data_IF_408590085829
#
_entry.id   IF_408590085829
#
_cell.length_a   1.000
_cell.length_b   1.000
_cell.length_c   1.000
_cell.angle_alpha   90.00
_cell.angle_beta   90.00
_cell.angle_gamma   90.00
#
_symmetry.space_group_name_H-M   'P 1'
#
loop_
_entity.id
_entity.type
_entity.pdbx_description
1 polymer ?
#
# COMPACT_ATOMS: atom_id res chain seq x y z
N UNK A 1 17.35 34.06 -30.68
CA UNK A 1 18.42 34.95 -30.28
C UNK A 1 17.31 36.23 -29.18
N UNK A 2 17.21 35.85 -28.43
CA UNK A 2 17.18 37.39 -27.11
C UNK A 2 17.35 36.74 -25.62
N UNK A 3 18.46 37.39 -25.46
CA UNK A 3 19.05 37.54 -24.14
C UNK A 3 18.13 38.18 -23.19
N UNK A 4 17.74 37.37 -22.16
CA UNK A 4 17.04 38.65 -21.15
C UNK A 4 16.83 38.46 -20.11
N UNK A 5 17.95 38.78 -19.45
CA UNK A 5 18.83 39.09 -18.39
C UNK A 5 17.93 40.24 -17.98
N UNK A 6 17.42 40.13 -16.35
CA UNK A 6 16.85 41.58 -15.54
C UNK A 6 17.83 42.15 -14.80
N UNK A 7 17.71 43.40 -14.75
CA UNK A 7 18.62 44.41 -14.26
C UNK A 7 19.06 44.24 -12.96
N UNK A 8 20.18 44.04 -12.15
CA UNK A 8 20.04 43.99 -10.91
C UNK A 8 20.38 45.83 -10.65
N UNK A 9 19.84 46.51 -9.87
CA UNK A 9 19.92 47.59 -9.50
C UNK A 9 21.10 47.84 -8.22
N UNK A 10 22.22 48.77 -9.35
CA UNK A 10 23.61 49.11 -8.47
C UNK A 10 22.71 50.36 -7.95
N UNK A 11 22.15 50.52 -6.21
CA UNK A 11 22.95 51.51 -5.22
C UNK A 11 22.59 51.02 -4.18
N UNK A 12 23.33 50.58 -3.12
CA UNK A 12 23.81 50.46 -1.90
C UNK A 12 25.12 50.49 -1.65
N UNK A 13 26.03 51.58 -1.59
CA UNK A 13 27.27 51.81 -1.21
C UNK A 13 26.49 52.48 -0.50
N UNK A 14 27.33 51.67 1.24
CA UNK A 14 26.83 53.07 2.74
C UNK A 14 26.01 52.86 3.41
N UNK A 15 26.24 51.83 4.40
CA UNK A 15 25.93 51.60 5.35
C UNK A 15 26.65 50.37 6.30
N UNK A 16 27.97 50.68 7.02
CA UNK A 16 28.84 50.10 7.53
C UNK A 16 27.48 49.79 9.49
N UNK A 17 26.93 49.07 9.48
CA UNK A 17 26.93 48.47 10.69
C UNK A 17 27.22 48.28 11.54
N UNK A 18 27.99 48.76 12.45
CA UNK A 18 28.97 47.93 13.09
C UNK A 18 28.68 46.62 13.99
N UNK A 19 29.20 45.90 13.01
CA UNK A 19 29.40 43.95 13.91
C UNK A 19 29.46 44.26 15.09
N UNK A 20 28.64 43.90 16.01
CA UNK A 20 28.80 43.61 17.51
C UNK A 20 29.34 42.56 17.38
N UNK A 21 30.52 42.24 18.03
CA UNK A 21 30.77 40.87 18.24
C UNK A 21 29.88 40.39 19.38
N UNK A 22 29.19 39.20 18.44
CA UNK A 22 28.66 38.29 18.80
C UNK A 22 29.43 37.26 19.90
N UNK A 23 29.44 37.30 21.32
CA UNK A 23 30.04 36.20 21.75
C UNK A 23 29.43 34.83 21.17
N UNK A 24 30.70 34.03 21.59
CA UNK A 24 30.46 32.53 21.02
C UNK A 24 29.28 31.98 22.16
N UNK A 25 28.49 32.44 21.85
CA UNK A 25 26.88 31.51 22.75
C UNK A 25 27.58 29.60 22.80
N UNK A 26 28.01 29.46 24.33
CA UNK A 26 28.78 28.02 23.98
C UNK A 26 27.83 26.60 23.56
N UNK A 27 28.39 26.29 23.25
CA UNK A 27 26.91 25.21 22.72
C UNK A 27 26.48 24.65 23.96
N UNK A 28 24.88 24.89 24.29
CA UNK A 28 24.30 24.24 25.06
C UNK A 28 24.08 22.85 25.06
N UNK A 29 25.15 21.77 25.92
CA UNK A 29 25.16 20.73 25.82
C UNK A 29 23.75 20.55 26.88
N UNK A 30 22.85 19.57 26.64
CA UNK A 30 21.84 18.81 27.34
C UNK A 30 22.52 18.72 28.86
N UNK A 31 22.06 18.60 30.00
CA UNK A 31 22.22 17.86 31.16
C UNK A 31 21.81 16.30 30.71
N UNK A 32 22.80 15.30 31.04
CA UNK A 32 22.66 13.76 30.74
C UNK A 32 21.36 13.28 31.03
N UNK A 33 20.23 13.71 32.29
CA UNK A 33 18.90 13.63 32.26
C UNK A 33 18.17 14.01 31.21
N UNK A 34 18.55 15.36 30.65
CA UNK A 34 17.45 15.68 29.29
C UNK A 34 18.08 15.04 27.81
N UNK A 35 19.18 14.64 28.07
CA UNK A 35 19.91 13.50 26.95
C UNK A 35 19.33 12.25 26.86
N UNK A 36 18.85 11.36 28.05
CA UNK A 36 18.34 10.71 28.01
C UNK A 36 16.89 10.14 27.37
N UNK A 37 16.36 11.36 28.30
CA UNK A 37 14.71 11.69 27.64
C UNK A 37 14.34 11.79 26.60
N UNK A 38 15.34 12.63 25.37
CA UNK A 38 15.44 12.97 24.28
C UNK A 38 15.46 11.89 23.27
N UNK A 39 16.12 10.97 24.00
CA UNK A 39 16.68 9.98 23.12
C UNK A 39 15.22 8.68 23.27
N UNK A 40 15.27 8.44 24.62
CA UNK A 40 13.88 7.81 24.85
C UNK A 40 12.55 8.12 23.99
N UNK A 41 12.06 9.22 23.45
CA UNK A 41 10.96 10.17 23.14
C UNK A 41 11.07 9.88 21.63
N UNK A 42 12.43 9.75 21.53
CA UNK A 42 12.99 9.67 19.33
C UNK A 42 12.85 8.23 19.68
N UNK A 43 12.76 7.31 20.35
CA UNK A 43 12.86 5.82 20.48
C UNK A 43 11.81 5.39 20.15
N UNK A 44 10.77 5.63 21.32
CA UNK A 44 9.35 5.40 21.18
C UNK A 44 8.72 6.33 20.34
N UNK A 45 9.17 7.38 19.56
CA UNK A 45 8.57 7.93 18.00
C UNK A 45 8.84 6.91 17.17
N UNK A 46 9.38 6.45 17.27
CA UNK A 46 10.26 5.40 15.92
C UNK A 46 9.57 4.07 16.03
N UNK A 47 9.43 3.64 17.39
CA UNK A 47 8.83 2.37 17.60
C UNK A 47 7.08 2.56 17.00
N UNK A 48 6.71 3.61 17.10
CA UNK A 48 5.53 3.93 17.02
C UNK A 48 5.09 4.10 15.48
N UNK A 49 5.80 5.20 14.95
CA UNK A 49 6.15 4.94 13.60
C UNK A 49 6.50 3.61 12.65
N UNK A 50 6.87 2.75 13.31
CA UNK A 50 7.25 1.09 12.81
C UNK A 50 5.70 0.78 12.72
N UNK A 51 5.23 0.33 13.70
CA UNK A 51 4.08 0.32 13.88
C UNK A 51 2.89 0.28 13.11
N UNK A 52 2.48 1.65 12.84
CA UNK A 52 1.82 2.30 11.90
C UNK A 52 2.36 1.70 10.70
N UNK A 53 3.67 2.17 10.00
CA UNK A 53 3.88 1.89 8.65
C UNK A 53 3.78 0.27 8.33
N UNK A 54 4.22 -0.57 8.99
CA UNK A 54 3.92 -2.09 8.92
C UNK A 54 2.43 -2.45 9.02
N UNK A 55 1.20 -1.78 9.81
CA UNK A 55 -0.26 -2.11 9.59
C UNK A 55 -0.77 -1.49 7.99
N UNK A 56 -0.30 -0.14 7.75
CA UNK A 56 -0.53 0.08 6.33
C UNK A 56 0.21 -0.51 4.88
N UNK A 57 1.63 -0.75 5.31
CA UNK A 57 2.04 -2.15 4.20
C UNK A 57 1.17 -2.87 4.52
N UNK A 58 0.98 -3.91 5.69
CA UNK A 58 0.13 -5.15 5.68
C UNK A 58 -1.24 -4.93 4.66
N UNK A 59 -1.97 -3.97 4.87
CA UNK A 59 -3.15 -3.53 4.13
C UNK A 59 -2.67 -3.66 2.33
N UNK A 60 -1.62 -2.92 1.83
CA UNK A 60 -0.98 -3.45 0.95
C UNK A 60 -0.83 -4.00 0.16
N UNK A 61 -0.49 -5.39 0.94
CA UNK A 61 0.18 -6.61 0.61
C UNK A 61 -1.25 -7.61 0.57
N UNK A 62 -2.33 -7.33 1.54
CA UNK A 62 -3.31 -7.77 1.54
C UNK A 62 -4.18 -7.37 0.18
N UNK A 63 -4.43 -6.32 -0.44
CA UNK A 63 -5.06 -5.71 -1.39
C UNK A 63 -4.43 -6.40 -2.72
N UNK A 64 -3.24 -6.24 -3.09
CA UNK A 64 -2.44 -6.75 -4.14
C UNK A 64 -2.78 -8.15 -4.32
N UNK A 65 -2.63 -8.56 -2.94
CA UNK A 65 -2.49 -10.44 -3.14
C UNK A 65 -4.28 -10.74 -3.73
N UNK A 66 -5.46 -10.03 -3.37
CA UNK A 66 -6.60 -10.48 -3.81
C UNK A 66 -6.64 -9.40 -5.31
N UNK A 67 -5.44 -8.83 -5.83
CA UNK A 67 -5.79 -8.75 -6.66
C UNK A 67 -6.30 -6.93 -7.72
N UNK A 68 -6.14 -6.85 -6.16
CA UNK A 68 -6.29 -4.71 -6.54
C UNK A 68 -5.50 -4.11 -7.39
N UNK A 69 -5.86 -3.26 -8.30
CA UNK A 69 -4.81 -2.15 -8.98
C UNK A 69 -4.09 -1.29 -8.28
N UNK A 70 -2.92 -1.47 -8.56
CA UNK A 70 -1.64 -0.31 -8.10
C UNK A 70 -2.31 1.19 -7.82
N UNK A 71 -2.94 1.45 -8.13
CA UNK A 71 -3.98 2.54 -7.96
C UNK A 71 -4.86 2.68 -7.07
N UNK A 72 -5.16 1.53 -6.32
CA UNK A 72 -6.22 1.50 -5.64
C UNK A 72 -5.61 0.92 -4.31
N UNK A 73 -4.29 0.63 -4.41
CA UNK A 73 -3.55 -0.29 -3.30
C UNK A 73 -3.19 1.04 -2.23
N UNK A 74 -2.39 2.46 -3.76
CA UNK A 74 -1.76 3.39 -3.16
C UNK A 74 -2.76 4.48 -2.43
N UNK A 75 -3.79 4.96 -3.13
CA UNK A 75 -4.78 5.42 -2.72
C UNK A 75 -5.52 4.28 -0.94
N UNK A 76 -5.70 3.35 -0.75
CA UNK A 76 -6.10 3.05 0.47
C UNK A 76 -5.33 3.04 1.57
N UNK A 77 -3.68 2.65 1.08
CA UNK A 77 -2.69 3.02 2.03
C UNK A 77 -2.44 4.40 2.54
N UNK A 78 -2.73 5.31 1.46
CA UNK A 78 -2.41 6.94 1.58
C UNK A 78 -3.56 7.33 2.87
N UNK A 79 -5.18 6.43 2.56
CA UNK A 79 -6.41 6.93 3.43
C UNK A 79 -5.95 6.24 4.58
N UNK A 80 -5.44 5.54 4.70
CA UNK A 80 -5.04 4.51 6.14
C UNK A 80 -3.69 5.18 6.83
N UNK A 81 -2.88 5.77 6.51
CA UNK A 81 -2.21 6.44 6.63
C UNK A 81 -2.21 7.49 7.50
N UNK A 82 -3.01 8.49 6.95
CA UNK A 82 -3.45 9.25 7.59
C UNK A 82 -4.59 9.01 8.89
N UNK A 83 -5.19 8.19 8.36
CA UNK A 83 -6.07 7.59 9.54
C UNK A 83 -5.24 7.24 10.95
N UNK A 84 -4.14 6.09 10.66
CA UNK A 84 -3.27 6.04 11.89
C UNK A 84 -1.98 7.05 12.27
N UNK A 85 -2.42 8.56 11.93
CA UNK A 85 -1.18 9.53 11.96
C UNK A 85 -0.59 9.56 11.60
N UNK A 86 0.22 9.20 10.49
CA UNK A 86 0.90 9.37 9.45
C UNK A 86 1.45 10.73 8.49
N UNK A 87 2.02 11.37 8.69
CA UNK A 87 2.33 12.75 8.17
C UNK A 87 1.86 13.04 6.82
N UNK A 88 3.34 12.00 6.22
CA UNK A 88 3.09 12.35 4.87
C UNK A 88 3.61 10.19 4.47
N UNK A 89 2.81 9.67 3.40
CA UNK A 89 2.96 8.60 2.79
C UNK A 89 3.14 8.40 1.74
N UNK A 90 4.00 7.88 1.12
CA UNK A 90 4.57 7.56 -0.36
C UNK A 90 5.11 6.20 -0.42
N UNK A 91 4.03 5.65 -1.75
CA UNK A 91 4.20 4.23 -2.45
C UNK A 91 4.30 4.20 -3.46
N UNK A 92 5.23 2.90 -3.43
CA UNK A 92 5.17 2.27 -4.99
C UNK A 92 4.71 1.34 -4.83
N UNK A 93 4.07 0.86 -5.90
CA UNK A 93 3.53 -0.47 -5.97
C UNK A 93 3.90 -0.85 -7.51
N UNK A 94 4.53 -2.29 -7.55
CA UNK A 94 4.40 -3.14 -8.91
C UNK A 94 3.62 -4.42 -8.44
N UNK A 95 3.77 -5.11 -9.51
CA UNK A 95 3.26 -6.77 -9.39
C UNK A 95 3.76 -6.91 -8.34
N UNK A 96 5.01 -7.40 -8.28
CA UNK A 96 5.52 -8.10 -7.24
C UNK A 96 5.81 -7.36 -5.61
N UNK A 97 5.79 -6.26 -5.35
CA UNK A 97 6.58 -5.66 -4.81
C UNK A 97 5.94 -4.18 -4.44
N UNK A 98 5.68 -3.90 -2.70
CA UNK A 98 5.73 -2.54 -2.74
C UNK A 98 6.77 -2.03 -1.89
N UNK A 99 6.73 -0.70 -1.86
CA UNK A 99 8.05 0.31 -1.15
C UNK A 99 7.15 1.49 -0.59
N UNK A 100 7.51 1.55 0.42
CA UNK A 100 6.77 2.18 1.31
C UNK A 100 7.40 3.10 2.32
N UNK A 101 7.04 4.35 1.60
CA UNK A 101 8.29 5.48 3.38
C UNK A 101 6.78 6.10 3.90
N UNK A 102 7.17 6.27 5.22
CA UNK A 102 6.06 7.09 6.27
C UNK A 102 6.91 8.01 6.78
N UNK A 103 6.38 8.89 7.06
CA UNK A 103 7.06 10.26 7.71
C UNK A 103 6.00 10.80 8.85
N UNK A 104 6.74 11.10 10.31
CA UNK A 104 6.03 11.37 11.43
C UNK A 104 6.68 11.65 12.05
N UNK A 105 6.81 12.96 12.90
CA UNK A 105 7.20 13.82 14.25
C UNK A 105 8.63 14.23 13.32
N UNK A 106 9.25 14.50 12.45
CA UNK A 106 10.41 14.59 11.71
C UNK A 106 11.54 13.42 11.60
N UNK A 107 10.79 12.20 11.88
CA UNK A 107 11.10 10.48 11.58
C UNK A 107 10.76 10.46 9.87
N UNK A 108 11.41 9.51 9.52
CA UNK A 108 10.67 8.55 8.13
C UNK A 108 11.19 6.69 8.54
N UNK A 109 10.53 6.49 8.14
CA UNK A 109 10.66 4.37 7.63
C UNK A 109 9.82 4.48 6.07
N UNK A 110 11.34 3.40 6.04
CA UNK A 110 11.24 3.03 4.23
C UNK A 110 10.71 1.26 4.56
N UNK A 111 9.87 0.52 4.14
CA UNK A 111 9.87 -0.38 4.33
C UNK A 111 9.44 -1.33 2.90
N UNK A 112 9.72 -2.38 2.92
CA UNK A 112 9.55 -3.37 1.15
C UNK A 112 8.79 -4.50 1.75
N UNK A 113 7.91 -5.03 1.06
CA UNK A 113 6.88 -5.66 0.63
C UNK A 113 6.67 -6.66 -0.38
N UNK A 114 7.81 -7.76 -0.88
CA UNK A 114 7.20 -8.63 -1.54
C UNK A 114 5.86 -9.76 -1.56
N UNK A 115 5.15 -9.73 -2.51
CA UNK A 115 4.14 -10.44 -2.84
C UNK A 115 4.35 -11.29 -3.79
N UNK A 116 4.25 -12.68 -3.17
CA UNK A 116 4.19 -13.83 -4.09
C UNK A 116 3.11 -14.62 -4.99
N UNK A 117 2.25 -14.23 -4.04
CA UNK A 117 0.89 -15.10 -3.85
C UNK A 117 -0.01 -13.94 -4.86
N UNK A 118 -0.84 -14.28 -6.08
CA UNK A 118 -1.67 -13.28 -6.54
C UNK A 118 -3.04 -13.84 -6.77
N UNK A 119 -4.05 -13.66 -6.33
CA UNK A 119 -5.53 -13.93 -6.56
C UNK A 119 -6.37 -12.87 -6.50
N UNK A 120 -7.72 -13.33 -7.26
CA UNK A 120 -8.44 -12.58 -7.76
C UNK A 120 -9.77 -12.71 -6.68
N UNK A 121 -9.83 -11.60 -5.91
CA UNK A 121 -11.07 -11.66 -5.00
C UNK A 121 -11.53 -10.61 -4.43
N UNK A 122 -12.76 -9.90 -5.42
CA UNK A 122 -13.46 -9.03 -5.58
C UNK A 122 -14.22 -9.04 -3.96
N UNK A 123 -14.78 -9.24 -3.29
CA UNK A 123 -15.02 -9.65 -1.87
C UNK A 123 -14.19 -9.09 -1.10
N UNK A 124 -13.25 -9.57 -0.93
CA UNK A 124 -12.09 -8.87 0.37
C UNK A 124 -11.82 -7.71 -0.18
N UNK A 125 -11.78 -7.60 -1.47
CA UNK A 125 -10.83 -6.01 -1.71
C UNK A 125 -12.05 -5.18 -1.64
N UNK A 126 -13.47 -5.08 -1.92
CA UNK A 126 -14.32 -4.15 -1.37
C UNK A 126 -14.54 -3.89 -0.05
N UNK A 127 -14.73 -4.75 1.00
CA UNK A 127 -14.89 -4.85 1.67
C UNK A 127 -13.44 -4.29 2.86
N UNK A 128 -12.21 -4.83 2.14
CA UNK A 128 -10.86 -4.20 2.76
C UNK A 128 -10.96 -2.15 2.18
N UNK A 129 -11.71 -2.06 1.20
CA UNK A 129 -11.88 -0.57 0.70
C UNK A 129 -12.85 0.27 1.67
N UNK A 130 -14.21 -0.84 1.96
CA UNK A 130 -15.36 -0.08 2.55
C UNK A 130 -15.03 0.36 4.07
N UNK A 131 -13.95 -0.76 4.55
CA UNK A 131 -13.47 -0.18 5.89
C UNK A 131 -12.60 0.98 5.57
N UNK A 132 -11.87 0.82 5.58
CA UNK A 132 -10.16 2.20 4.86
C UNK A 132 -11.66 3.49 4.37
N UNK A 133 -12.44 3.22 3.53
CA UNK A 133 -13.33 4.23 3.30
C UNK A 133 -14.24 5.22 4.70
N UNK A 134 -14.55 4.02 5.43
CA UNK A 134 -14.96 4.52 7.05
C UNK A 134 -13.91 5.03 7.86
N UNK A 135 -12.87 5.17 7.56
CA UNK A 135 -11.94 5.32 8.40
C UNK A 135 -11.36 7.15 8.29
N UNK A 136 -11.95 7.51 7.02
CA UNK A 136 -11.94 8.81 6.37
C UNK A 136 -12.15 9.89 7.67
N UNK A 137 -11.41 10.82 7.99
CA UNK A 137 -11.75 11.71 8.65
C UNK A 137 -11.56 11.16 10.76
N UNK A 138 -11.51 9.96 10.71
CA UNK A 138 -10.94 9.59 12.26
C UNK A 138 -9.78 9.43 12.26
N UNK A 139 -9.63 9.76 13.35
CA UNK A 139 -7.70 8.79 14.27
C UNK A 139 -8.33 7.44 14.89
N UNK A 140 -7.68 6.31 14.21
CA UNK A 140 -7.58 5.05 14.45
C UNK A 140 -6.34 4.58 15.06
N UNK A 141 -6.71 3.66 16.26
CA UNK A 141 -5.18 2.73 16.64
C UNK A 141 -5.07 1.62 15.71
N UNK A 142 -4.25 1.15 16.03
CA UNK A 142 -2.90 0.14 14.95
C UNK A 142 -3.82 -1.26 15.57
N UNK A 143 -3.93 -1.11 16.40
CA UNK A 143 -4.67 -2.74 16.75
C UNK A 143 -5.85 -2.91 16.31
N UNK A 144 -6.29 -1.63 16.52
CA UNK A 144 -7.73 -1.75 15.98
C UNK A 144 -7.90 -2.12 14.06
N UNK A 145 -6.72 -1.73 13.80
CA UNK A 145 -6.75 -2.28 12.67
C UNK A 145 -6.44 -3.49 12.01
N UNK A 146 -5.19 -3.53 13.25
CA UNK A 146 -4.48 -5.35 12.62
C UNK A 146 -5.78 -6.38 12.92
N UNK A 147 -6.80 -5.89 13.92
CA UNK A 147 -7.86 -7.07 14.18
C UNK A 147 -8.62 -7.09 13.31
N UNK A 148 -9.07 -5.77 12.58
CA UNK A 148 -9.70 -6.09 11.35
C UNK A 148 -9.55 -6.69 10.15
N UNK A 149 -7.92 -5.97 9.98
CA UNK A 149 -7.02 -6.63 8.91
C UNK A 149 -6.94 -8.71 8.75
N UNK A 150 -6.92 -8.70 10.04
CA UNK A 150 -6.53 -10.38 10.78
C UNK A 150 -8.56 -11.24 10.08
N UNK A 151 -9.11 -10.19 10.79
CA UNK A 151 -10.86 -10.50 10.34
C UNK A 151 -11.28 -10.70 8.79
N UNK A 152 -10.81 -10.09 7.57
CA UNK A 152 -11.17 -10.12 6.38
C UNK A 152 -10.10 -11.18 6.02
N UNK A 153 -8.59 -11.45 6.69
CA UNK A 153 -8.27 -12.32 6.21
C UNK A 153 -8.45 -14.00 6.28
N UNK A 154 -9.37 -13.91 7.51
CA UNK A 154 -9.82 -15.13 7.76
C UNK A 154 -11.05 -15.40 7.16
N UNK A 155 -12.05 -14.39 6.32
CA UNK A 155 -13.11 -14.95 5.27
C UNK A 155 -13.07 -15.71 4.51
N UNK A 156 -13.02 -17.24 4.69
CA UNK A 156 -13.25 -18.07 3.66
C UNK A 156 -13.83 -17.90 1.83
N UNK A 157 -13.21 -18.82 1.10
CA UNK A 157 -13.59 -17.86 -0.35
C UNK A 157 -15.32 -17.74 -0.57
N UNK A 158 -16.05 -16.83 -1.10
CA UNK A 158 -17.47 -16.73 -1.11
C UNK A 158 -17.73 -17.98 -2.52
N UNK A 159 -17.00 -18.51 -2.77
CA UNK A 159 -17.45 -19.75 -4.33
C UNK A 159 -16.52 -20.95 -3.82
N UNK A 160 -17.46 -21.94 -3.72
CA UNK A 160 -17.19 -23.74 -3.89
C UNK A 160 -15.65 -23.54 -5.02
N UNK A 161 -14.74 -24.40 -5.27
CA UNK A 161 -14.35 -24.83 -6.71
C UNK A 161 -15.57 -25.53 -7.65
N UNK A 162 -16.46 -26.10 -7.46
CA UNK A 162 -17.17 -26.33 -8.17
C UNK A 162 -17.92 -25.22 -8.85
N UNK A 163 -18.49 -24.48 -8.14
CA UNK A 163 -19.33 -23.30 -8.55
C UNK A 163 -18.03 -22.63 -9.28
N UNK A 164 -16.95 -21.85 -9.57
CA UNK A 164 -16.00 -21.36 -9.93
C UNK A 164 -16.10 -22.33 -10.97
N UNK A 165 -15.43 -23.56 -11.27
CA UNK A 165 -15.51 -24.00 -12.35
C UNK A 165 -16.20 -24.02 -13.18
N UNK A 166 -17.58 -24.34 -12.68
CA UNK A 166 -19.03 -24.67 -13.88
C UNK A 166 -19.06 -22.99 -14.31
N UNK A 167 -19.08 -21.71 -13.53
CA UNK A 167 -19.01 -20.54 -13.81
C UNK A 167 -18.07 -20.32 -14.81
N UNK A 168 -16.73 -20.73 -14.89
CA UNK A 168 -15.88 -20.64 -15.80
C UNK A 168 -15.97 -21.02 -17.20
N UNK A 169 -16.38 -22.89 -17.01
CA UNK A 169 -17.28 -22.91 -18.16
C UNK A 169 -18.34 -22.54 -19.49
N UNK A 170 -19.32 -21.94 -18.12
CA UNK A 170 -20.24 -21.34 -19.04
C UNK A 170 -20.03 -19.97 -19.70
N UNK A 171 -19.27 -18.99 -18.71
CA UNK A 171 -18.39 -17.67 -19.20
C UNK A 171 -17.55 -18.38 -21.03
N UNK A 172 -16.81 -18.84 -20.64
CA UNK A 172 -16.04 -19.74 -22.05
C UNK A 172 -16.72 -20.18 -23.03
N UNK A 173 -17.84 -21.00 -22.88
CA UNK A 173 -18.89 -21.22 -24.07
C UNK A 173 -19.76 -19.81 -24.19
N UNK A 174 -20.04 -18.95 -23.33
CA UNK A 174 -20.76 -17.52 -23.85
C UNK A 174 -20.19 -16.80 -25.04
N UNK A 175 -18.67 -16.90 -24.72
CA UNK A 175 -17.79 -16.11 -25.12
C UNK A 175 -17.42 -16.73 -26.69
N UNK A 176 -17.56 -18.24 -27.40
CA UNK A 176 -17.25 -19.02 -27.88
C UNK A 176 -18.70 -19.08 -29.34
N UNK A 177 -19.58 -18.83 -28.35
CA UNK A 177 -21.18 -18.48 -29.04
C UNK A 177 -20.92 -17.35 -29.29
N UNK A 178 -20.68 -16.18 -28.65
CA UNK A 178 -20.53 -14.99 -29.64
C UNK A 178 -19.85 -14.80 -30.25
N UNK A 179 -18.83 -15.28 -30.80
CA UNK A 179 -17.61 -15.47 -31.80
C UNK A 179 -18.39 -16.09 -32.92
N UNK A 180 -19.71 -17.00 -32.70
CA UNK A 180 -20.42 -17.48 -34.05
C UNK A 180 -19.56 -19.12 -34.23
N UNK A 181 -19.67 -19.74 -32.58
CA UNK A 181 -19.57 -21.47 -32.42
C UNK A 181 -21.17 -21.74 -32.08
N UNK A 182 -20.79 -22.83 -32.94
CA UNK A 182 -22.01 -23.40 -32.65
C UNK A 182 -22.14 -24.41 -31.26
N UNK A 183 -23.16 -25.52 -31.18
CA UNK A 183 -23.40 -25.94 -30.06
C UNK A 183 -22.16 -26.99 -29.62
N UNK A 184 -21.90 -27.73 -30.54
CA UNK A 184 -21.03 -28.72 -30.30
C UNK A 184 -19.20 -27.49 -29.90
N UNK A 185 -19.25 -26.83 -30.71
CA UNK A 185 -17.62 -25.76 -30.01
C UNK A 185 -17.90 -25.36 -28.81
N UNK A 186 -19.32 -24.71 -28.19
CA UNK A 186 -19.65 -23.99 -26.92
C UNK A 186 -18.84 -25.07 -25.92
N UNK A 187 -19.78 -26.97 -26.22
CA UNK A 187 -19.68 -27.73 -25.42
C UNK A 187 -18.35 -28.01 -25.01
N UNK A 188 -17.85 -28.14 -26.26
CA UNK A 188 -16.76 -28.60 -25.99
C UNK A 188 -15.90 -27.76 -25.35
N UNK A 189 -15.97 -26.50 -25.29
CA UNK A 189 -15.47 -25.14 -24.91
C UNK A 189 -15.61 -25.01 -23.51
N UNK A 190 -17.12 -25.25 -22.68
CA UNK A 190 -17.23 -25.94 -20.96
C UNK A 190 -16.72 -26.55 -20.74
N UNK A 191 -16.57 -27.46 -21.38
CA UNK A 191 -16.29 -29.05 -20.63
C UNK A 191 -14.80 -28.95 -20.48
N UNK A 192 -13.72 -28.43 -21.70
CA UNK A 192 -12.48 -28.16 -21.58
C UNK A 192 -11.85 -27.11 -20.44
N UNK A 193 -12.74 -25.66 -20.52
CA UNK A 193 -12.81 -24.97 -19.41
C UNK A 193 -12.68 -25.22 -18.01
N UNK A 194 -14.08 -25.94 -17.98
CA UNK A 194 -14.18 -26.59 -16.64
C UNK A 194 -12.79 -27.32 -16.25
N UNK A 195 -12.80 -28.44 -16.69
CA UNK A 195 -11.38 -29.56 -16.20
C UNK A 195 -10.63 -28.71 -16.33
N UNK A 196 -9.64 -27.38 -16.69
CA UNK A 196 -8.87 -26.84 -16.84
C UNK A 196 -8.97 -25.93 -15.87
N UNK A 197 -10.11 -25.30 -15.12
CA UNK A 197 -10.01 -24.68 -13.77
C UNK A 197 -9.73 -25.48 -12.45
N UNK A 198 -10.28 -26.67 -12.80
CA UNK A 198 -10.13 -27.68 -11.66
C UNK A 198 -9.43 -28.36 -11.69
N UNK A 199 -8.08 -28.58 -12.63
CA UNK A 199 -6.39 -29.09 -12.77
C UNK A 199 -5.82 -27.81 -12.07
N UNK A 200 -5.79 -26.66 -12.83
CA UNK A 200 -5.42 -25.21 -12.30
C UNK A 200 -5.59 -25.75 -10.72
N UNK A 201 -6.77 -25.49 -9.89
CA UNK A 201 -6.68 -25.32 -8.56
C UNK A 201 -5.69 -26.63 -7.95
N UNK A 202 -5.55 -27.62 -8.35
CA UNK A 202 -5.17 -28.71 -8.09
C UNK A 202 -3.52 -28.53 -7.80
N UNK A 203 -3.33 -28.11 -9.38
CA UNK A 203 -1.34 -27.38 -9.16
C UNK A 203 -1.52 -26.44 -8.72
N UNK A 204 -1.94 -25.48 -7.79
CA UNK A 204 -2.03 -24.70 -6.92
C UNK A 204 -1.71 -25.49 -5.81
N UNK A 205 -2.88 -26.47 -4.99
CA UNK A 205 -2.50 -26.76 -3.84
C UNK A 205 -1.26 -27.41 -3.99
N UNK A 206 -0.72 -27.89 -4.73
CA UNK A 206 0.85 -28.91 -4.82
C UNK A 206 2.30 -27.85 -4.80
N UNK A 207 1.85 -26.63 -4.48
CA UNK A 207 2.68 -25.66 -5.02
C UNK A 207 3.91 -25.16 -5.53
N UNK A 208 3.24 -25.90 -7.25
CA UNK A 208 3.68 -25.80 -8.33
C UNK A 208 3.39 -24.74 -8.67
N UNK A 209 4.82 -23.93 -8.96
CA UNK A 209 4.99 -22.56 -9.27
C UNK A 209 4.89 -22.33 -11.30
N UNK A 210 3.51 -21.31 -11.27
CA UNK A 210 3.36 -21.66 -12.70
C UNK A 210 4.28 -20.73 -13.73
N UNK A 211 5.74 -20.50 -13.40
CA UNK A 211 6.49 -19.62 -14.07
C UNK A 211 7.65 -20.42 -13.93
#
# INVERSE_FOLDING_TARGET
HQDIRPPFPRSMCGMLVPMAEAEPTKPHHPSPERAGDILNQRIAAHDRLASQSQVVLRLGQMLLSFGASAYRVKKSMADLARAVGISDHRAQVTYTEIIATAYANGTFRTELAEQRLMGVNADKIDRLNNYVASLRGRSVRVEDVSDELDAVARIPALYDWFSNALASGLACAAFAFLNGGGWVECSAVAVASFFGQALRRQMLHRHMNHF
#
